data_IF_228919536758
#
_entry.id   IF_228919536758
#
_cell.length_a   1.000
_cell.length_b   1.000
_cell.length_c   1.000
_cell.angle_alpha   90.00
_cell.angle_beta   90.00
_cell.angle_gamma   90.00
#
_symmetry.space_group_name_H-M   'P 1'
#
loop_
_entity.id
_entity.type
_entity.pdbx_description
1 polymer ?
#
# COMPACT_ATOMS: atom_id res chain seq x y z
N UNK A 1 14.26 0.57 -21.19
CA UNK A 1 14.46 0.37 -19.68
C UNK A 1 13.67 1.43 -19.37
N UNK A 2 12.33 1.16 -18.68
CA UNK A 2 11.35 1.93 -18.13
C UNK A 2 12.19 2.38 -16.44
N UNK A 3 11.92 3.62 -15.73
CA UNK A 3 12.12 3.91 -14.69
C UNK A 3 11.06 4.60 -13.53
N UNK A 4 11.36 4.25 -12.37
CA UNK A 4 10.13 4.76 -11.50
C UNK A 4 10.74 5.37 -10.25
N UNK A 5 9.55 5.96 -9.68
CA UNK A 5 9.94 7.14 -8.26
C UNK A 5 9.31 6.06 -7.25
N UNK A 6 10.58 5.74 -6.54
CA UNK A 6 10.60 5.46 -5.03
C UNK A 6 10.93 6.13 -4.10
N UNK A 7 10.09 6.65 -3.27
CA UNK A 7 10.21 7.70 -1.81
C UNK A 7 10.49 6.70 -0.71
N UNK A 8 10.81 5.87 -0.93
CA UNK A 8 11.35 4.74 0.54
C UNK A 8 11.70 3.52 0.40
N UNK A 9 12.69 2.64 0.69
CA UNK A 9 12.85 1.22 1.01
C UNK A 9 13.01 0.78 2.23
N UNK A 10 11.79 -0.05 3.12
CA UNK A 10 12.35 -0.87 3.90
C UNK A 10 12.82 -1.84 3.96
N UNK A 11 13.77 -2.36 4.37
CA UNK A 11 14.29 -2.96 5.00
C UNK A 11 14.04 -4.14 6.33
N UNK A 12 13.68 -5.58 5.98
CA UNK A 12 13.43 -5.96 7.31
C UNK A 12 11.93 -5.89 7.67
N UNK A 13 10.60 -5.30 6.73
CA UNK A 13 9.43 -5.26 7.16
C UNK A 13 9.08 -6.51 7.22
N UNK A 14 7.81 -7.24 8.08
CA UNK A 14 7.20 -7.69 8.85
C UNK A 14 5.66 -7.81 8.61
N UNK A 15 5.26 -6.46 8.19
CA UNK A 15 3.89 -6.06 8.05
C UNK A 15 3.85 -6.28 6.46
N UNK A 16 4.21 -6.40 5.47
CA UNK A 16 4.22 -6.14 3.96
C UNK A 16 4.15 -7.13 3.38
N UNK A 17 3.33 -8.39 4.06
CA UNK A 17 3.23 -9.61 3.59
C UNK A 17 3.97 -11.02 4.39
N UNK A 18 4.00 -12.11 4.20
CA UNK A 18 4.64 -12.98 4.69
C UNK A 18 6.32 -12.94 5.10
N UNK A 19 6.70 -13.72 5.91
CA UNK A 19 7.60 -13.72 6.11
C UNK A 19 8.84 -12.13 6.26
N UNK A 20 9.71 -12.08 6.26
CA UNK A 20 10.98 -10.63 6.15
C UNK A 20 10.97 -10.41 4.73
N UNK A 21 10.71 -9.25 4.64
CA UNK A 21 10.54 -8.34 3.17
C UNK A 21 11.78 -6.95 2.92
N UNK A 22 11.62 -7.22 1.67
CA UNK A 22 12.33 -5.64 1.38
C UNK A 22 11.08 -4.71 0.81
N UNK A 23 10.43 -3.89 1.52
CA UNK A 23 9.20 -2.62 0.68
C UNK A 23 9.97 -1.80 0.12
N UNK A 24 9.60 -1.24 -0.92
CA UNK A 24 9.37 -0.81 -2.01
C UNK A 24 8.17 0.38 -2.26
N UNK A 25 8.59 1.54 -1.76
CA UNK A 25 7.41 2.92 -1.97
C UNK A 25 7.63 3.52 -2.40
N UNK A 26 6.43 3.16 -3.74
CA UNK A 26 6.46 3.71 -4.99
C UNK A 26 5.79 5.30 -4.55
N UNK A 27 6.26 5.87 -5.41
CA UNK A 27 5.19 7.31 -5.70
C UNK A 27 4.63 7.67 -6.47
N UNK A 28 2.99 8.69 -6.25
CA UNK A 28 2.16 8.48 -7.69
C UNK A 28 0.57 7.62 -6.25
N UNK A 29 -0.12 8.14 -6.74
CA UNK A 29 -1.30 7.49 -6.08
C UNK A 29 -2.65 8.44 -6.51
N UNK A 30 -3.51 7.77 -6.85
CA UNK A 30 -4.58 8.39 -7.40
C UNK A 30 -5.60 8.94 -6.99
N UNK A 31 -5.34 8.14 -5.67
CA UNK A 31 -6.53 8.24 -4.26
C UNK A 31 -5.82 9.67 -3.51
N UNK A 32 -7.02 10.05 -2.48
CA UNK A 32 -6.69 10.97 -1.85
C UNK A 32 -7.48 10.67 -0.09
N UNK A 33 -7.35 9.68 0.33
CA UNK A 33 -7.79 8.92 1.68
C UNK A 33 -7.13 9.99 2.68
N UNK A 34 -8.43 9.85 3.59
CA UNK A 34 -8.39 11.51 4.59
C UNK A 34 -7.65 10.56 5.36
N UNK A 35 -7.39 9.10 5.92
CA UNK A 35 -6.44 8.19 6.90
C UNK A 35 -5.23 8.09 5.87
N UNK A 36 -4.44 8.34 5.15
CA UNK A 36 -2.96 8.22 4.22
C UNK A 36 -2.67 8.32 5.48
N UNK A 37 -1.55 7.52 5.38
CA UNK A 37 -0.07 7.08 5.71
C UNK A 37 1.08 7.69 5.31
N UNK A 38 0.82 8.54 4.05
CA UNK A 38 2.12 8.47 3.18
C UNK A 38 2.06 9.53 2.41
N UNK A 39 1.51 10.69 2.93
CA UNK A 39 0.85 12.23 2.16
C UNK A 39 2.06 12.37 1.11
N UNK A 40 3.05 12.03 1.37
CA UNK A 40 4.75 12.23 0.40
C UNK A 40 4.33 11.55 -0.91
N UNK A 41 3.52 10.38 -0.96
CA UNK A 41 3.62 9.45 -2.12
C UNK A 41 2.29 9.83 -3.13
N UNK A 42 1.33 11.26 -2.78
CA UNK A 42 0.83 11.70 -3.60
C UNK A 42 0.97 12.28 -5.17
N UNK A 43 1.86 12.53 -5.15
CA UNK A 43 2.42 13.52 -6.49
C UNK A 43 3.50 12.17 -6.43
N UNK A 44 3.69 11.93 -8.17
CA UNK A 44 4.77 11.03 -8.62
C UNK A 44 5.93 12.08 -8.83
N UNK A 45 6.24 13.38 -9.10
CA UNK A 45 6.79 13.61 -8.63
C UNK A 45 7.80 13.56 -7.52
N UNK A 46 9.14 14.07 -7.64
CA UNK A 46 10.01 14.41 -6.43
C UNK A 46 10.21 15.75 -5.64
N UNK A 47 9.56 15.83 -4.46
CA UNK A 47 9.64 16.78 -3.76
C UNK A 47 10.79 17.59 -2.82
N UNK A 48 10.89 18.24 -2.53
CA UNK A 48 11.63 18.99 -1.65
C UNK A 48 10.86 18.71 -0.37
N UNK A 49 11.40 17.83 0.72
CA UNK A 49 10.71 18.24 2.22
C UNK A 49 12.22 18.75 3.13
N UNK A 50 11.18 20.10 3.78
CA UNK A 50 12.01 20.84 4.91
C UNK A 50 11.74 20.27 5.85
N UNK A 51 12.79 19.55 6.92
CA UNK A 51 12.45 19.67 8.32
C UNK A 51 13.25 20.71 9.30
N UNK A 52 12.39 21.95 9.38
CA UNK A 52 13.13 22.78 10.55
C UNK A 52 13.70 22.80 11.68
N UNK A 53 13.50 21.32 12.64
CA UNK A 53 14.15 20.73 13.74
C UNK A 53 15.49 20.01 13.26
N UNK A 54 15.73 19.96 12.02
CA UNK A 54 16.93 19.74 11.65
C UNK A 54 18.18 20.60 11.23
N UNK A 55 17.72 21.97 10.83
CA UNK A 55 18.31 22.92 10.31
C UNK A 55 18.91 23.72 11.41
N UNK A 56 20.43 23.96 10.92
CA UNK A 56 21.52 24.70 11.54
C UNK A 56 21.49 25.66 11.33
N UNK A 57 20.88 26.28 10.23
CA UNK A 57 20.91 27.84 9.45
C UNK A 57 21.72 28.17 8.91
N UNK A 58 23.16 27.35 8.33
CA UNK A 58 24.26 27.45 7.71
C UNK A 58 24.48 27.98 6.00
N UNK A 59 23.53 28.44 5.83
CA UNK A 59 23.04 29.41 4.37
C UNK A 59 23.78 28.52 3.20
N UNK A 60 24.34 27.04 3.22
CA UNK A 60 24.15 26.16 2.41
C UNK A 60 23.48 25.91 1.35
N UNK A 61 22.44 26.41 1.71
CA UNK A 61 21.34 25.56 0.72
C UNK A 61 20.70 26.46 0.07
N UNK A 62 21.33 27.40 -0.21
CA UNK A 62 20.80 28.50 -1.42
C UNK A 62 19.42 28.58 -1.41
N UNK A 63 18.51 29.59 -0.33
CA UNK A 63 16.77 29.74 -0.10
C UNK A 63 16.13 28.27 -0.15
N UNK A 64 16.69 27.00 0.06
CA UNK A 64 16.26 25.99 0.06
C UNK A 64 16.15 25.15 -1.07
N UNK A 65 17.08 25.31 -2.03
CA UNK A 65 16.70 25.28 -3.28
C UNK A 65 17.75 23.67 -3.75
N UNK A 66 19.08 24.10 -2.49
CA UNK A 66 20.67 22.74 -2.82
C UNK A 66 20.03 21.92 -1.79
N UNK A 67 19.28 21.07 -2.11
CA UNK A 67 18.98 19.56 -0.89
C UNK A 67 20.77 19.41 -0.43
N UNK A 68 21.23 19.02 -1.80
CA UNK A 68 22.65 18.10 -2.09
C UNK A 68 23.78 18.49 -1.48
N UNK A 69 23.67 20.29 -0.67
CA UNK A 69 24.50 20.78 0.17
C UNK A 69 23.91 20.49 1.65
N UNK A 70 22.97 20.37 1.68
CA UNK A 70 22.15 20.27 3.02
C UNK A 70 23.22 19.18 4.06
N UNK A 71 23.99 19.85 5.36
CA UNK A 71 24.52 18.50 6.02
C UNK A 71 23.77 18.14 6.88
N UNK A 72 22.91 18.66 7.57
CA UNK A 72 21.83 18.12 8.50
C UNK A 72 21.00 17.21 7.56
N UNK A 73 20.86 17.02 6.49
CA UNK A 73 19.46 16.59 5.95
C UNK A 73 17.96 17.37 6.17
N UNK A 74 18.22 18.50 6.61
CA UNK A 74 16.80 19.38 6.98
C UNK A 74 16.16 19.43 5.74
N UNK A 75 17.29 19.85 4.45
CA UNK A 75 16.45 19.69 3.07
C UNK A 75 16.72 18.67 2.24
N UNK A 76 16.10 17.52 1.69
CA UNK A 76 15.66 16.12 1.28
C UNK A 76 14.79 15.99 0.32
N UNK A 77 15.41 15.27 -0.64
CA UNK A 77 14.49 15.12 -1.46
C UNK A 77 13.67 14.01 -1.35
N UNK A 78 12.59 13.79 -1.62
CA UNK A 78 11.61 12.87 -1.23
C UNK A 78 11.48 12.21 -2.45
N UNK A 79 11.50 11.17 -2.99
CA UNK A 79 11.35 10.09 -4.36
C UNK A 79 12.46 10.37 -5.11
N UNK A 80 12.91 9.49 -5.96
CA UNK A 80 14.03 9.36 -6.44
C UNK A 80 13.91 8.03 -7.45
N UNK A 81 14.26 8.13 -8.67
CA UNK A 81 13.97 7.50 -9.86
C UNK A 81 15.37 6.62 -9.79
N UNK A 82 14.61 5.12 -10.20
CA UNK A 82 15.27 3.87 -9.85
C UNK A 82 14.82 3.17 -11.19
N UNK A 83 15.89 2.45 -11.78
CA UNK A 83 15.72 1.35 -12.79
C UNK A 83 14.89 0.11 -11.98
N UNK A 84 14.26 -0.86 -12.71
CA UNK A 84 14.03 -2.05 -12.23
C UNK A 84 15.36 -3.12 -11.85
N UNK A 85 16.59 -3.20 -12.13
CA UNK A 85 18.08 -3.57 -12.30
C UNK A 85 18.61 -3.27 -10.96
N UNK A 86 18.10 -1.50 -10.58
CA UNK A 86 18.62 -1.41 -9.12
C UNK A 86 17.92 -1.70 -8.35
N UNK A 87 16.40 -1.93 -8.58
CA UNK A 87 15.48 -2.78 -8.04
C UNK A 87 16.07 -3.84 -7.17
N UNK A 88 16.19 -4.58 -8.62
CA UNK A 88 16.43 -6.24 -8.37
C UNK A 88 17.99 -6.31 -7.27
N UNK A 89 19.25 -5.41 -7.45
CA UNK A 89 20.31 -5.31 -6.80
C UNK A 89 20.13 -5.24 -5.53
N UNK A 90 19.36 -4.09 -5.03
CA UNK A 90 18.80 -4.13 -3.73
C UNK A 90 18.26 -5.05 -2.95
N UNK A 91 17.45 -5.69 -3.90
CA UNK A 91 16.49 -6.92 -3.32
C UNK A 91 17.80 -8.03 -2.78
N UNK A 92 18.31 -8.44 -4.19
CA UNK A 92 19.64 -9.60 -3.21
C UNK A 92 20.11 -9.55 -2.29
N UNK A 93 20.60 -8.53 -2.00
CA UNK A 93 21.25 -8.19 -0.40
C UNK A 93 20.79 -8.74 0.87
N UNK A 94 19.21 -9.10 0.41
CA UNK A 94 18.87 -9.45 1.60
C UNK A 94 17.86 -10.98 1.22
N UNK A 95 18.26 -11.95 0.19
CA UNK A 95 17.88 -13.02 -0.60
C UNK A 95 18.16 -14.10 0.63
N UNK A 96 19.11 -14.48 1.29
CA UNK A 96 19.15 -15.05 3.01
C UNK A 96 18.06 -14.88 3.81
N UNK A 97 17.40 -13.74 4.23
CA UNK A 97 16.28 -13.25 5.07
C UNK A 97 14.85 -14.21 4.59
N UNK A 98 14.79 -13.72 2.53
CA UNK A 98 14.08 -14.21 1.93
C UNK A 98 13.45 -15.83 2.04
N UNK A 99 14.85 -16.87 2.15
CA UNK A 99 14.70 -18.11 2.03
C UNK A 99 14.18 -18.49 3.25
N UNK A 100 14.71 -18.21 4.28
CA UNK A 100 14.67 -18.89 5.80
C UNK A 100 13.65 -17.98 6.44
N UNK A 101 12.57 -17.17 6.11
CA UNK A 101 11.30 -16.98 6.59
C UNK A 101 10.26 -16.87 5.29
N UNK A 102 10.13 -17.10 4.38
CA UNK A 102 9.22 -17.00 2.97
C UNK A 102 9.34 -15.89 2.86
N UNK A 103 9.90 -15.00 3.02
CA UNK A 103 9.51 -13.48 2.64
C UNK A 103 10.15 -13.18 1.30
N UNK A 104 10.19 -12.12 0.85
CA UNK A 104 10.50 -11.40 -0.48
C UNK A 104 10.78 -10.04 -0.49
N UNK A 105 9.99 -9.42 -1.85
CA UNK A 105 10.12 -8.03 -1.64
C UNK A 105 8.70 -7.67 -2.41
N UNK A 106 7.95 -6.71 -1.32
CA UNK A 106 6.31 -5.45 -1.65
C UNK A 106 6.85 -4.76 -2.30
N UNK A 107 6.30 -4.36 -3.52
CA UNK A 107 5.59 -3.29 -3.84
C UNK A 107 4.50 -2.40 -3.40
N UNK A 108 4.67 -1.33 -2.76
CA UNK A 108 3.60 -0.56 -1.87
C UNK A 108 3.70 0.99 -2.23
N UNK A 109 3.24 1.63 -1.23
CA UNK A 109 3.95 3.28 -0.86
C UNK A 109 2.03 4.16 -1.47
N UNK A 110 2.43 4.71 -2.43
CA UNK A 110 1.34 5.52 -3.28
C UNK A 110 0.22 4.45 -3.75
N UNK A 111 0.27 4.40 -5.09
CA UNK A 111 -0.32 3.04 -5.69
C UNK A 111 0.91 2.36 -6.88
N UNK A 112 1.20 1.07 -6.46
CA UNK A 112 1.91 0.72 -7.27
C UNK A 112 1.76 0.86 -9.21
N UNK A 113 0.68 0.42 -9.26
CA UNK A 113 0.27 0.30 -10.44
C UNK A 113 -0.35 2.05 -11.17
N UNK A 114 -0.03 2.93 -10.55
CA UNK A 114 0.48 3.92 -11.30
C UNK A 114 1.87 4.13 -11.86
N UNK A 115 2.65 3.31 -11.62
CA UNK A 115 3.67 2.85 -12.57
C UNK A 115 3.98 1.92 -13.06
N UNK A 116 3.16 1.13 -14.00
CA UNK A 116 2.39 -0.14 -14.33
C UNK A 116 4.28 -1.04 -15.12
N UNK A 117 4.96 0.05 -15.56
CA UNK A 117 5.38 -0.34 -16.57
C UNK A 117 7.13 -0.37 -15.74
N UNK A 118 7.60 0.24 -15.09
CA UNK A 118 8.74 0.27 -13.97
C UNK A 118 8.15 -1.15 -13.58
N UNK A 119 6.52 -1.17 -12.69
CA UNK A 119 6.47 -2.34 -11.73
C UNK A 119 6.28 -3.71 -12.35
N UNK A 120 5.85 -3.98 -13.52
CA UNK A 120 6.24 -5.07 -14.48
C UNK A 120 7.72 -5.61 -14.82
N UNK A 121 8.28 -4.73 -14.84
CA UNK A 121 9.98 -5.14 -15.45
C UNK A 121 10.33 -5.44 -14.12
N UNK A 122 10.30 -4.84 -13.19
CA UNK A 122 11.19 -5.20 -11.49
C UNK A 122 10.60 -6.26 -10.77
N UNK A 123 8.99 -6.66 -10.89
CA UNK A 123 8.58 -8.21 -10.90
C UNK A 123 8.78 -9.10 -11.61
N UNK A 124 9.26 -8.78 -12.92
CA UNK A 124 9.58 -10.00 -13.71
C UNK A 124 10.95 -10.47 -13.86
N UNK A 125 11.72 -9.29 -12.90
CA UNK A 125 13.08 -9.32 -12.46
C UNK A 125 13.33 -9.88 -11.51
N UNK A 126 12.82 -9.77 -10.74
CA UNK A 126 12.56 -10.79 -9.07
C UNK A 126 11.92 -12.01 -9.29
N UNK A 127 11.16 -12.59 -9.92
CA UNK A 127 10.72 -13.63 -10.35
C UNK A 127 11.83 -14.19 -10.82
N UNK A 128 12.38 -13.81 -11.77
CA UNK A 128 13.45 -14.67 -12.58
C UNK A 128 14.53 -15.39 -11.94
N UNK A 129 14.73 -14.52 -10.68
CA UNK A 129 15.48 -14.93 -9.36
C UNK A 129 15.06 -15.74 -8.15
N UNK A 130 13.78 -16.14 -8.50
CA UNK A 130 13.12 -17.21 -7.66
C UNK A 130 12.83 -15.86 -6.19
N UNK A 131 12.38 -14.94 -6.83
CA UNK A 131 12.07 -13.81 -5.29
C UNK A 131 10.76 -13.55 -5.11
N UNK A 132 9.98 -14.31 -3.86
CA UNK A 132 8.61 -14.11 -3.81
C UNK A 132 8.25 -12.73 -4.21
N UNK A 133 7.48 -11.84 -5.09
CA UNK A 133 6.76 -11.00 -5.27
C UNK A 133 5.57 -10.34 -4.20
N UNK A 134 5.17 -9.68 -3.83
CA UNK A 134 4.29 -9.02 -3.49
C UNK A 134 3.28 -7.52 -3.88
N UNK A 135 2.48 -7.19 -3.81
CA UNK A 135 2.48 -5.75 -4.80
C UNK A 135 1.02 -5.75 -3.85
N UNK A 136 1.19 -4.45 -2.88
CA UNK A 136 -0.01 -3.64 -2.11
C UNK A 136 -0.78 -3.11 -2.65
N UNK A 137 -1.88 -2.59 -2.96
CA UNK A 137 -2.92 -1.93 -4.03
C UNK A 137 -4.17 -2.00 -3.76
N UNK A 138 -4.73 -0.21 -3.85
CA UNK A 138 -6.17 -0.31 -3.88
C UNK A 138 -6.47 -1.06 -5.45
N UNK A 139 -5.98 -1.56 -5.65
CA UNK A 139 -6.60 -1.98 -7.07
C UNK A 139 -6.69 -1.34 -8.20
N UNK A 140 -6.78 0.20 -8.40
CA UNK A 140 -7.38 1.14 -9.12
C UNK A 140 -6.30 1.74 -10.38
N UNK A 141 -6.52 0.36 -11.25
CA UNK A 141 -6.07 0.83 -12.25
C UNK A 141 -6.93 0.02 -13.67
N UNK A 142 -6.69 0.24 -15.31
CA UNK A 142 -7.05 -0.17 -15.98
C UNK A 142 -6.96 -2.07 -15.95
N UNK A 143 -8.17 -2.62 -16.35
CA UNK A 143 -8.30 -4.21 -16.07
C UNK A 143 -7.08 -4.83 -16.34
N UNK A 144 -6.36 -4.63 -17.61
CA UNK A 144 -5.73 -5.17 -18.74
C UNK A 144 -4.10 -4.92 -17.73
N UNK A 145 -3.92 -3.72 -17.18
CA UNK A 145 -2.95 -3.42 -16.27
C UNK A 145 -2.92 -4.09 -14.89
N UNK A 146 -3.79 -4.33 -14.39
CA UNK A 146 -4.11 -5.61 -13.76
C UNK A 146 -3.78 -7.51 -14.01
N UNK A 147 -4.75 -7.31 -14.99
CA UNK A 147 -4.01 -8.41 -15.87
C UNK A 147 -2.77 -8.96 -15.71
N UNK A 148 -1.97 -7.96 -16.74
CA UNK A 148 -0.76 -7.85 -16.63
C UNK A 148 0.30 -8.16 -15.40
N UNK A 149 0.21 -7.57 -14.15
CA UNK A 149 0.72 -7.50 -12.89
C UNK A 149 0.26 -8.75 -12.39
N UNK A 150 -1.07 -9.21 -12.77
CA UNK A 150 -1.37 -10.13 -11.58
C UNK A 150 -0.66 -11.53 -12.40
N UNK A 151 -0.38 -11.69 -13.38
CA UNK A 151 0.82 -12.78 -14.31
C UNK A 151 2.03 -12.79 -13.91
N UNK A 152 2.81 -11.79 -12.97
CA UNK A 152 3.84 -11.64 -12.49
C UNK A 152 3.64 -11.16 -10.95
N UNK A 153 3.26 -11.10 -10.32
CA UNK A 153 2.73 -11.47 -9.11
C UNK A 153 2.67 -12.72 -7.99
N UNK A 154 3.22 -13.19 -6.78
CA UNK A 154 2.64 -13.72 -6.03
C UNK A 154 1.40 -13.75 -4.91
N UNK A 155 1.68 -12.63 -4.74
CA UNK A 155 0.58 -12.12 -3.71
C UNK A 155 0.09 -10.73 -3.93
N UNK A 156 -1.28 -10.57 -3.77
CA UNK A 156 -1.75 -9.32 -3.91
C UNK A 156 -2.33 -9.05 -2.35
N UNK A 157 -1.43 -7.75 -1.28
CA UNK A 157 -2.34 -7.70 -0.77
C UNK A 157 -3.35 -6.20 -1.16
N UNK A 158 -4.70 -6.42 -1.50
CA UNK A 158 -5.58 -5.69 -1.45
C UNK A 158 -6.45 -5.29 -0.73
N UNK A 159 -6.35 -3.92 -0.94
CA UNK A 159 -7.41 -2.67 -0.25
C UNK A 159 -8.53 -2.59 -0.22
N UNK A 160 -9.50 -3.13 0.82
CA UNK A 160 -10.79 -2.81 0.60
C UNK A 160 -11.49 -1.76 1.29
N UNK A 161 -11.74 -0.42 0.93
CA UNK A 161 -11.68 0.57 1.91
C UNK A 161 -13.24 0.96 2.37
N UNK A 162 -14.30 1.22 1.45
CA UNK A 162 -15.81 0.51 1.53
C UNK A 162 -16.38 -0.02 0.66
N UNK A 163 -17.15 -0.71 0.35
CA UNK A 163 -18.46 -1.30 -0.75
C UNK A 163 -19.00 -0.49 -1.47
N UNK A 164 -19.58 0.91 -0.66
CA UNK A 164 -20.37 1.92 -0.95
C UNK A 164 -19.49 3.08 -1.76
N UNK A 165 -19.88 3.03 -3.07
CA UNK A 165 -19.25 3.91 -4.24
C UNK A 165 -19.46 5.41 -3.78
N UNK A 166 -19.74 5.93 -3.33
CA UNK A 166 -20.56 7.29 -2.60
C UNK A 166 -19.27 7.60 -1.56
N UNK A 167 -19.67 7.06 -0.47
CA UNK A 167 -18.94 7.15 0.53
C UNK A 167 -17.39 6.77 0.42
N UNK A 168 -16.75 5.53 -0.58
CA UNK A 168 -15.63 5.51 -0.93
C UNK A 168 -14.91 7.18 -1.95
N UNK A 169 -15.94 7.68 -2.48
CA UNK A 169 -15.37 8.62 -3.17
C UNK A 169 -15.29 10.23 -1.78
N UNK A 170 -15.81 10.12 -1.53
CA UNK A 170 -16.01 11.54 -0.49
C UNK A 170 -15.21 11.06 0.70
N UNK A 171 -14.71 9.73 0.91
CA UNK A 171 -12.98 9.56 1.85
C UNK A 171 -12.19 9.08 1.22
N UNK A 172 -12.25 9.33 -0.26
CA UNK A 172 -10.85 8.65 -1.05
C UNK A 172 -10.61 9.07 -2.33
N UNK A 173 -11.69 10.35 -2.27
CA UNK A 173 -11.62 10.95 -3.44
C UNK A 173 -12.32 10.37 -5.36
N UNK A 174 -12.11 9.16 -4.81
CA UNK A 174 -12.51 8.30 -6.37
C UNK A 174 -13.98 6.89 -6.06
N UNK A 175 -14.21 6.74 -7.18
CA UNK A 175 -15.56 5.80 -7.11
C UNK A 175 -14.85 4.89 -6.75
N UNK A 176 -15.35 3.35 -6.21
CA UNK A 176 -14.42 2.58 -6.03
C UNK A 176 -15.07 1.05 -6.99
N UNK A 177 -15.76 1.71 -8.28
CA UNK A 177 -16.66 0.22 -9.06
C UNK A 177 -15.34 -0.20 -9.49
N UNK A 178 -13.90 0.43 -10.68
CA UNK A 178 -13.02 -0.16 -11.19
C UNK A 178 -12.44 -0.91 -10.31
N UNK A 179 -12.10 -0.36 -8.46
CA UNK A 179 -11.34 -1.55 -7.64
C UNK A 179 -11.95 -3.03 -7.85
N UNK A 180 -13.70 -2.51 -7.18
CA UNK A 180 -14.46 -3.74 -7.11
C UNK A 180 -14.51 -4.61 -8.07
N UNK A 181 -14.50 -3.89 -9.47
CA UNK A 181 -14.10 -4.65 -10.88
C UNK A 181 -13.28 -5.83 -10.77
N UNK A 182 -11.73 -5.32 -10.90
CA UNK A 182 -10.70 -5.57 -10.72
C UNK A 182 -10.49 -6.55 -9.45
N UNK A 183 -10.88 -6.74 -8.51
CA UNK A 183 -11.07 -7.75 -7.39
C UNK A 183 -11.50 -9.01 -8.07
N UNK A 184 -12.93 -8.77 -8.48
CA UNK A 184 -13.67 -10.13 -9.19
C UNK A 184 -13.34 -10.43 -10.55
N UNK A 185 -12.03 -9.53 -11.41
CA UNK A 185 -11.38 -10.27 -12.13
C UNK A 185 -10.22 -11.24 -11.88
N UNK A 186 -9.88 -10.79 -10.57
CA UNK A 186 -8.53 -11.39 -10.28
C UNK A 186 -9.10 -12.78 -9.65
N UNK A 187 -10.32 -12.74 -8.61
CA UNK A 187 -10.82 -14.03 -8.54
C UNK A 187 -11.76 -14.73 -9.11
N UNK A 188 -12.25 -14.55 -10.39
CA UNK A 188 -12.53 -15.28 -11.51
C UNK A 188 -11.07 -16.04 -12.54
N UNK A 189 -10.08 -15.38 -12.13
CA UNK A 189 -8.73 -15.79 -13.13
C UNK A 189 -8.13 -16.73 -12.30
N UNK A 190 -8.14 -16.54 -10.81
CA UNK A 190 -7.53 -17.98 -10.14
C UNK A 190 -8.51 -19.08 -10.57
N UNK A 191 -9.92 -18.68 -10.19
CA UNK A 191 -11.02 -19.60 -10.23
C UNK A 191 -10.80 -20.57 -11.57
N UNK A 192 -10.37 -19.88 -12.58
CA UNK A 192 -10.05 -20.33 -13.84
C UNK A 192 -8.49 -21.39 -13.78
N UNK A 193 -7.92 -20.86 -13.35
CA UNK A 193 -6.40 -21.69 -13.01
C UNK A 193 -5.64 -20.37 -14.22
N UNK A 194 -5.85 -19.72 -14.51
CA UNK A 194 -5.22 -18.96 -15.14
C UNK A 194 -4.05 -18.05 -14.35
N UNK A 195 -4.26 -17.94 -12.69
CA UNK A 195 -3.19 -17.64 -12.12
C UNK A 195 -3.04 -18.60 -10.77
N UNK A 196 -1.81 -18.42 -10.29
CA UNK A 196 -1.52 -18.81 -8.93
C UNK A 196 -1.20 -17.74 -7.94
N UNK A 197 -1.51 -16.90 -8.19
CA UNK A 197 -1.74 -15.48 -7.14
C UNK A 197 -2.16 -15.69 -6.02
N UNK A 198 -1.85 -15.66 -4.73
CA UNK A 198 -3.11 -15.29 -3.20
C UNK A 198 -3.31 -13.92 -3.44
N UNK A 199 -4.38 -13.61 -2.83
CA UNK A 199 -5.26 -12.92 -2.26
C UNK A 199 -5.30 -11.84 -0.95
N UNK A 200 -4.81 -11.28 -0.30
CA UNK A 200 -4.92 -10.80 0.77
C UNK A 200 -5.41 -9.71 0.68
N UNK A 201 -6.66 -9.95 1.14
CA UNK A 201 -7.88 -8.83 1.26
C UNK A 201 -7.65 -7.60 2.70
N UNK A 202 -7.26 -6.71 2.83
CA UNK A 202 -6.90 -5.71 4.00
C UNK A 202 -7.54 -4.65 3.89
N UNK A 203 -8.59 -4.75 4.94
CA UNK A 203 -9.25 -3.88 5.32
C UNK A 203 -8.96 -2.71 6.67
N UNK A 204 -8.98 -1.28 6.29
CA UNK A 204 -8.60 -0.41 6.99
C UNK A 204 -9.66 -0.06 8.33
N UNK A 205 -9.80 -0.53 9.42
CA UNK A 205 -11.03 -0.02 10.39
C UNK A 205 -10.85 1.28 10.86
N UNK A 206 -11.58 2.19 10.54
CA UNK A 206 -11.54 3.40 10.66
C UNK A 206 -12.90 3.95 11.27
N UNK A 207 -12.89 4.45 12.62
CA UNK A 207 -14.13 5.00 13.09
C UNK A 207 -14.63 5.91 12.65
N UNK A 208 -15.79 6.62 12.44
CA UNK A 208 -16.32 7.43 11.71
C UNK A 208 -16.56 7.13 10.42
N UNK A 209 -15.80 6.14 9.41
CA UNK A 209 -16.01 5.88 7.95
C UNK A 209 -16.88 4.55 7.79
N UNK A 210 -15.85 3.56 8.07
CA UNK A 210 -16.20 2.07 7.76
C UNK A 210 -16.88 1.18 8.76
N UNK A 211 -16.38 1.43 10.16
CA UNK A 211 -17.04 0.55 11.12
C UNK A 211 -18.35 0.47 12.12
N UNK A 212 -19.16 0.98 10.82
CA UNK A 212 -20.88 1.15 11.33
C UNK A 212 -21.19 -0.51 10.89
N UNK A 213 -21.98 -1.19 11.40
CA UNK A 213 -22.63 -2.40 11.20
C UNK A 213 -23.06 -2.82 9.87
N UNK A 214 -23.67 -1.62 9.58
CA UNK A 214 -24.03 -2.15 7.56
C UNK A 214 -23.02 -2.32 6.62
N UNK A 215 -22.07 -1.00 6.90
CA UNK A 215 -20.96 -1.03 6.35
C UNK A 215 -19.92 -2.38 6.41
N UNK A 216 -19.76 -2.86 7.74
CA UNK A 216 -19.34 -3.99 7.94
C UNK A 216 -19.60 -5.26 7.27
N UNK A 217 -20.96 -5.19 7.60
CA UNK A 217 -21.59 -6.39 7.21
C UNK A 217 -21.65 -6.91 5.55
N UNK A 218 -21.58 -5.61 4.70
CA UNK A 218 -21.68 -5.69 3.67
C UNK A 218 -20.62 -5.70 3.02
N UNK A 219 -19.26 -5.28 3.81
CA UNK A 219 -17.90 -5.58 3.16
C UNK A 219 -17.64 -7.04 3.38
N UNK A 220 -17.72 -8.27 4.55
CA UNK A 220 -18.05 -9.16 5.26
C UNK A 220 -18.46 -9.96 3.96
N UNK A 221 -20.16 -9.71 3.63
CA UNK A 221 -21.03 -10.24 2.60
C UNK A 221 -20.49 -10.09 0.99
N UNK A 222 -19.61 -9.17 0.91
CA UNK A 222 -19.01 -9.30 -0.41
C UNK A 222 -17.83 -10.46 -0.47
N UNK A 223 -16.73 -10.10 0.57
CA UNK A 223 -15.83 -10.75 0.72
C UNK A 223 -16.31 -12.41 1.10
N UNK A 224 -17.07 -12.72 1.22
CA UNK A 224 -17.58 -14.19 1.23
C UNK A 224 -18.19 -14.29 0.41
N UNK A 225 -18.84 -13.67 -0.93
CA UNK A 225 -19.19 -14.22 -2.25
C UNK A 225 -17.72 -14.81 -3.16
N UNK A 226 -16.79 -14.47 -2.29
CA UNK A 226 -15.38 -14.54 -3.48
C UNK A 226 -15.00 -15.91 -2.80
N UNK A 227 -14.45 -16.29 -4.11
CA UNK A 227 -13.82 -18.45 -3.81
C UNK A 227 -12.15 -18.03 -3.25
N UNK A 228 -11.38 -16.92 -3.63
CA UNK A 228 -10.14 -17.10 -4.08
C UNK A 228 -9.01 -16.29 -2.63
N UNK A 229 -9.89 -15.72 -1.78
CA UNK A 229 -9.35 -15.05 -0.88
C UNK A 229 -8.64 -15.94 0.23
N UNK A 230 -6.84 -15.97 0.42
CA UNK A 230 -6.63 -16.69 1.03
C UNK A 230 -6.43 -15.90 2.64
N UNK A 231 -7.06 -14.46 2.92
CA UNK A 231 -6.58 -14.19 4.35
C UNK A 231 -7.51 -12.41 3.87
N UNK A 232 -7.87 -12.66 5.26
CA UNK A 232 -8.62 -11.21 5.57
C UNK A 232 -8.00 -10.38 6.58
N UNK A 233 -7.37 -8.96 6.46
CA UNK A 233 -6.83 -7.96 7.49
C UNK A 233 -7.61 -7.27 8.06
N UNK A 234 -8.00 -7.37 8.98
CA UNK A 234 -8.68 -6.01 9.55
C UNK A 234 -6.90 -5.29 10.16
N UNK A 235 -7.02 -3.87 10.05
CA UNK A 235 -6.36 -3.24 10.01
C UNK A 235 -6.74 -1.79 11.09
N UNK A 236 -6.85 -1.72 12.18
CA UNK A 236 -6.90 -0.52 12.92
C UNK A 236 -6.33 0.04 13.11
N UNK A 237 -7.17 1.02 12.70
CA UNK A 237 -6.84 2.65 12.37
C UNK A 237 -5.99 3.20 13.37
N UNK A 238 -4.62 4.05 13.14
CA UNK A 238 -3.89 4.69 13.80
C UNK A 238 -3.46 5.87 13.32
N UNK A 239 -3.42 6.96 14.10
CA UNK A 239 -2.52 8.59 13.95
C UNK A 239 -1.09 8.63 13.56
N UNK A 240 -0.04 7.09 13.36
CA UNK A 240 0.96 8.19 13.18
C UNK A 240 1.21 8.74 12.28
N UNK A 241 0.27 8.58 10.89
CA UNK A 241 0.91 9.29 9.86
C UNK A 241 0.94 11.14 10.29
N UNK A 242 -0.12 11.60 10.91
CA UNK A 242 -0.60 12.92 11.56
C UNK A 242 1.09 14.06 11.82
N UNK A 243 1.75 13.48 11.92
CA UNK A 243 3.06 14.30 12.01
C UNK A 243 3.71 14.07 10.43
N UNK A 244 3.70 13.41 9.21
CA UNK A 244 3.65 13.61 8.31
C UNK A 244 3.40 14.79 7.45
N UNK A 245 1.83 15.29 7.50
CA UNK A 245 0.77 16.07 7.41
C UNK A 245 1.21 17.29 7.88
N UNK A 246 1.95 17.90 8.70
CA UNK A 246 2.32 18.77 9.36
C UNK A 246 3.44 19.49 8.64
N UNK A 247 4.30 18.53 8.12
CA UNK A 247 6.04 18.75 7.80
C UNK A 247 5.71 18.68 6.28
N UNK A 248 4.49 18.09 5.46
CA UNK A 248 4.29 18.78 3.96
C UNK A 248 3.25 19.33 3.80
N UNK A 249 2.99 20.91 5.19
CA UNK A 249 1.97 21.66 5.63
C UNK A 249 0.48 21.07 4.48
N UNK A 250 0.04 20.23 5.14
CA UNK A 250 -0.97 19.59 4.05
C UNK A 250 -1.90 19.32 5.48
N UNK A 251 -3.35 19.38 4.93
CA UNK A 251 -4.33 19.31 6.34
C UNK A 251 -4.71 17.95 6.88
N UNK A 252 -4.78 17.79 7.71
CA UNK A 252 -5.12 16.16 8.41
C UNK A 252 -6.48 16.07 8.64
N UNK A 253 -7.26 15.71 7.55
CA UNK A 253 -8.81 15.53 7.49
C UNK A 253 -9.13 14.40 9.23
N UNK A 254 -8.22 13.91 9.11
CA UNK A 254 -8.77 12.53 10.50
C UNK A 254 -8.54 13.57 12.05
N UNK A 255 -8.59 14.80 12.35
CA UNK A 255 -8.53 15.52 13.65
C UNK A 255 -9.44 14.84 14.27
N UNK A 256 -9.37 14.27 15.34
CA UNK A 256 -10.08 14.62 16.61
C UNK A 256 -10.62 12.48 16.23
N UNK A 257 -10.34 12.04 15.49
CA UNK A 257 -10.72 10.38 14.94
C UNK A 257 -9.90 9.64 16.07
N UNK A 258 -10.47 9.02 16.46
CA UNK A 258 -9.67 7.93 17.72
C UNK A 258 -9.31 6.43 16.97
N UNK A 259 -8.36 6.14 17.44
CA UNK A 259 -8.47 4.62 17.35
C UNK A 259 -9.57 3.47 17.57
N UNK A 260 -10.16 2.67 16.72
CA UNK A 260 -10.61 1.69 17.23
C UNK A 260 -10.50 1.17 18.70
N UNK A 261 -11.70 0.70 19.60
CA UNK A 261 -11.40 0.16 20.53
C UNK A 261 -10.77 -1.31 20.64
N UNK A 262 -10.59 -2.25 21.82
CA UNK A 262 -10.99 -3.65 21.73
C UNK A 262 -12.44 -4.12 21.31
N UNK A 263 -13.23 -3.47 21.91
CA UNK A 263 -14.58 -4.12 21.45
C UNK A 263 -15.10 -3.28 20.16
N UNK A 264 -14.67 -2.20 19.67
CA UNK A 264 -15.17 -1.99 18.31
C UNK A 264 -14.59 -3.44 17.29
N UNK A 265 -13.18 -3.41 17.76
CA UNK A 265 -12.67 -4.42 16.68
C UNK A 265 -12.83 -5.65 17.07
N UNK A 266 -13.38 -6.28 18.14
CA UNK A 266 -14.00 -7.68 18.23
C UNK A 266 -15.26 -7.87 17.70
N UNK A 267 -15.78 -7.09 17.55
CA UNK A 267 -17.15 -6.21 16.95
C UNK A 267 -17.05 -6.63 15.14
N UNK A 268 -16.27 -6.29 14.81
CA UNK A 268 -15.90 -6.23 13.50
C UNK A 268 -15.86 -7.70 13.45
N UNK A 269 -14.64 -8.46 13.94
CA UNK A 269 -14.39 -9.60 13.80
C UNK A 269 -15.50 -10.69 14.07
N UNK A 270 -16.33 -10.49 14.67
CA UNK A 270 -17.40 -10.89 14.95
C UNK A 270 -18.39 -11.27 13.47
N UNK A 271 -18.77 -10.15 13.40
CA UNK A 271 -19.47 -9.94 11.79
C UNK A 271 -18.75 -10.37 10.39
N UNK A 272 -17.52 -10.60 10.59
CA UNK A 272 -16.97 -10.97 9.38
C UNK A 272 -17.28 -12.92 9.74
N UNK A 273 -16.77 -13.21 11.09
CA UNK A 273 -16.94 -14.46 11.28
C UNK A 273 -18.15 -15.25 10.89
N UNK A 274 -19.25 -14.05 11.04
CA UNK A 274 -20.67 -14.18 11.37
C UNK A 274 -20.98 -14.39 9.49
N UNK A 275 -20.12 -14.63 8.46
CA UNK A 275 -20.49 -14.71 7.73
C UNK A 275 -19.46 -15.43 6.74
N UNK A 276 -18.73 -16.52 7.58
CA UNK A 276 -18.12 -17.49 7.50
C UNK A 276 -16.61 -17.27 7.18
N UNK A 277 -16.27 -16.07 7.40
CA UNK A 277 -14.53 -15.65 6.91
C UNK A 277 -13.85 -16.23 8.56
N UNK A 278 -13.40 -17.57 8.10
CA UNK A 278 -12.32 -17.82 8.97
C UNK A 278 -10.87 -17.66 9.60
N UNK A 279 -10.01 -17.14 8.23
CA UNK A 279 -9.14 -16.71 8.12
C UNK A 279 -8.71 -15.10 8.30
N UNK A 280 -9.22 -14.78 9.46
CA UNK A 280 -9.17 -13.55 10.12
C UNK A 280 -7.90 -13.13 10.66
N UNK A 281 -7.31 -12.10 10.65
CA UNK A 281 -6.31 -11.15 11.54
C UNK A 281 -6.31 -9.74 11.75
N UNK A 282 -5.79 -9.36 12.88
CA UNK A 282 -6.04 -7.60 13.23
C UNK A 282 -4.80 -6.88 13.21
N UNK A 283 -3.70 -8.06 12.53
CA UNK A 283 -2.25 -6.84 12.07
C UNK A 283 -1.98 -7.58 10.40
N UNK A 284 -1.20 -6.31 10.33
CA UNK A 284 -0.90 -6.51 8.60
C UNK A 284 0.62 -6.91 8.19
#
# INVERSE_FOLDING_TARGET
MSSGVIFDIKKYAIHDGPGIRTSFFLKGCPLRCWWCHNPESLSIEPALLWREERCISCGQCEDRTKHEKCPTLALEMVGRSHTPQEVLEIAKQDTVFYETSGGGVTFTGGEPLSQPDFLSESLSLCRDQNIHTAVDTSGLAPSETVEKIAMLTDLFLYDLKHTDPKKHEDYTGVNNKQILDNLLLLDRMIDAGRLKTEIHIRIPLIPTVNMDKETLDTMAGLIAGLRNISKVNLLPYHTTGRAKYTKWNMIFKMEGVHPPTKKEIELALKIFEGHGISNLQTEG
#
